data_IF_766217087746
#
_entry.id   IF_766217087746
#
_cell.length_a   1.000
_cell.length_b   1.000
_cell.length_c   1.000
_cell.angle_alpha   90.00
_cell.angle_beta   90.00
_cell.angle_gamma   90.00
#
_symmetry.space_group_name_H-M   'P 1'
#
loop_
_entity.id
_entity.type
_entity.pdbx_description
1 polymer ?
#
# COMPACT_ATOMS: atom_id res chain seq x y z
N UNK A 1 24.78 2.03 2.81
CA UNK A 1 25.23 0.25 3.24
C UNK A 1 24.53 -0.66 2.21
N UNK A 2 25.34 -1.94 1.86
CA UNK A 2 24.56 -2.64 1.42
C UNK A 2 23.47 -3.25 2.23
N UNK A 3 22.80 -3.66 1.10
CA UNK A 3 21.16 -4.46 1.73
C UNK A 3 22.47 -5.75 2.63
N UNK A 4 22.00 -5.66 3.98
CA UNK A 4 22.15 -6.67 4.85
C UNK A 4 21.82 -8.07 3.71
N UNK A 5 22.26 -8.83 3.96
CA UNK A 5 22.09 -10.15 2.69
C UNK A 5 21.08 -11.06 3.26
N UNK A 6 20.22 -10.63 2.43
CA UNK A 6 18.98 -11.47 2.31
C UNK A 6 19.70 -13.01 1.82
N UNK A 7 19.53 -13.82 2.72
CA UNK A 7 20.32 -15.19 2.50
C UNK A 7 20.04 -16.26 1.33
N UNK A 8 18.91 -15.92 0.84
CA UNK A 8 18.59 -16.48 -0.61
C UNK A 8 18.18 -15.32 -1.28
N UNK A 9 18.53 -15.27 -2.71
CA UNK A 9 18.56 -14.55 -4.07
C UNK A 9 17.04 -14.12 -4.36
N UNK A 10 16.80 -12.62 -4.53
CA UNK A 10 15.67 -12.22 -4.52
C UNK A 10 14.93 -12.76 -5.81
N UNK A 11 13.24 -13.85 -5.73
CA UNK A 11 12.82 -14.23 -7.27
C UNK A 11 12.69 -13.29 -8.21
N UNK A 12 13.20 -13.33 -9.29
CA UNK A 12 12.77 -12.53 -10.72
C UNK A 12 12.23 -11.60 -10.50
N UNK A 13 10.74 -12.25 -10.33
CA UNK A 13 9.76 -11.56 -10.60
C UNK A 13 9.43 -10.83 -9.59
N UNK A 14 9.96 -10.88 -7.96
CA UNK A 14 10.48 -9.12 -7.30
C UNK A 14 11.04 -8.73 -7.76
N UNK A 15 12.56 -9.29 -7.93
CA UNK A 15 13.00 -8.20 -8.55
C UNK A 15 12.85 -7.29 -9.70
N UNK A 16 12.06 -7.60 -11.18
CA UNK A 16 11.25 -7.26 -11.53
C UNK A 16 10.48 -5.82 -11.00
N UNK A 17 9.57 -6.29 -10.35
CA UNK A 17 8.88 -5.39 -9.82
C UNK A 17 9.65 -4.28 -8.69
N UNK A 18 10.54 -4.41 -8.42
CA UNK A 18 10.77 -3.04 -7.30
C UNK A 18 11.66 -2.55 -8.47
N UNK A 19 12.66 -2.74 -9.68
CA UNK A 19 12.67 -2.21 -10.06
C UNK A 19 12.11 -1.06 -11.18
N UNK A 20 10.88 -1.70 -11.45
CA UNK A 20 9.11 -0.45 -12.04
C UNK A 20 9.01 -0.10 -10.79
N UNK A 21 8.97 -0.39 -9.76
CA UNK A 21 8.35 0.77 -8.90
C UNK A 21 9.36 1.85 -7.90
N UNK A 22 10.66 1.14 -7.85
CA UNK A 22 11.37 2.25 -7.65
C UNK A 22 12.37 2.58 -7.97
N UNK A 23 12.89 2.05 -9.53
CA UNK A 23 13.64 2.25 -10.31
C UNK A 23 14.92 1.06 -9.72
N UNK A 24 16.50 0.88 -10.64
CA UNK A 24 17.01 0.16 -10.66
C UNK A 24 18.06 0.58 -9.86
N UNK A 25 18.33 -1.11 -9.50
CA UNK A 25 19.60 -0.59 -7.94
C UNK A 25 20.46 0.07 -8.24
N UNK A 26 20.88 1.02 -7.53
CA UNK A 26 22.09 1.81 -7.70
C UNK A 26 21.38 3.10 -8.12
N UNK A 27 20.14 3.71 -8.84
CA UNK A 27 19.95 4.84 -8.71
C UNK A 27 19.44 5.70 -8.09
N UNK A 28 20.03 6.84 -7.85
CA UNK A 28 19.85 7.86 -6.45
C UNK A 28 18.79 8.11 -5.95
N UNK A 29 17.51 8.00 -7.13
CA UNK A 29 15.99 7.70 -6.68
C UNK A 29 15.24 6.98 -6.32
N UNK A 30 15.95 5.50 -6.19
CA UNK A 30 15.07 4.34 -5.70
C UNK A 30 15.13 4.44 -4.22
N UNK A 31 15.57 5.27 -3.60
CA UNK A 31 15.24 5.16 -1.88
C UNK A 31 14.80 6.63 -1.93
N UNK A 32 13.90 7.43 -2.94
CA UNK A 32 13.20 8.08 -2.65
C UNK A 32 12.20 8.40 -2.58
N UNK A 33 11.15 8.85 -1.77
CA UNK A 33 9.71 9.54 -1.88
C UNK A 33 9.39 9.83 -3.25
N UNK A 34 8.33 8.60 -3.82
CA UNK A 34 8.09 9.12 -5.17
C UNK A 34 6.22 9.28 -5.45
N UNK A 35 5.62 10.45 -6.31
CA UNK A 35 4.26 11.14 -6.37
C UNK A 35 3.47 10.44 -6.76
N UNK A 36 4.53 9.45 -7.91
CA UNK A 36 3.54 8.44 -9.01
C UNK A 36 3.06 7.32 -7.99
N UNK A 37 3.41 7.23 -6.83
CA UNK A 37 2.94 5.61 -6.19
C UNK A 37 1.76 6.50 -6.15
N UNK A 38 1.28 7.62 -5.54
CA UNK A 38 -0.32 8.18 -4.99
C UNK A 38 -0.92 8.63 -5.66
N UNK A 39 -0.26 8.91 -7.16
CA UNK A 39 -1.20 9.73 -7.92
C UNK A 39 -1.45 9.28 -9.26
N UNK A 40 -3.24 8.76 -9.94
CA UNK A 40 -3.91 7.82 -10.50
C UNK A 40 -3.01 8.46 -11.90
N UNK A 41 -2.16 7.87 -12.42
CA UNK A 41 -2.34 8.37 -14.06
C UNK A 41 -2.90 7.17 -14.90
N UNK A 42 -3.60 7.53 -16.15
CA UNK A 42 -3.85 6.18 -16.95
C UNK A 42 -2.99 5.17 -17.67
N UNK A 43 -1.96 6.06 -17.86
CA UNK A 43 -0.65 5.59 -18.25
C UNK A 43 0.29 4.38 -17.45
N UNK A 44 0.22 4.96 -16.10
CA UNK A 44 0.93 3.93 -14.64
C UNK A 44 -0.05 3.06 -14.35
N UNK A 45 -1.14 2.78 -14.56
CA UNK A 45 -1.97 2.02 -13.72
C UNK A 45 -2.05 0.81 -15.15
N UNK A 46 -2.20 1.39 -16.49
CA UNK A 46 -1.80 0.55 -17.77
C UNK A 46 -0.38 -0.09 -17.76
N UNK A 47 0.57 0.62 -17.45
CA UNK A 47 1.93 -0.20 -17.21
C UNK A 47 1.88 -1.25 -16.25
N UNK A 48 1.28 -1.28 -14.95
CA UNK A 48 1.11 -1.82 -13.62
C UNK A 48 0.61 -3.06 -13.87
N UNK A 49 -1.04 -3.27 -14.63
CA UNK A 49 -1.27 -3.96 -14.67
C UNK A 49 -0.82 -5.02 -16.14
N UNK A 50 -0.21 -4.12 -17.06
CA UNK A 50 0.54 -4.90 -18.27
C UNK A 50 1.71 -5.70 -17.34
N UNK A 51 2.61 -5.45 -16.87
CA UNK A 51 3.35 -6.11 -15.65
C UNK A 51 3.35 -6.79 -14.65
N UNK A 52 2.24 -6.80 -13.68
CA UNK A 52 1.92 -7.36 -12.38
C UNK A 52 0.89 -7.74 -12.33
N UNK A 53 -0.44 -7.75 -13.58
CA UNK A 53 -1.75 -8.39 -13.06
C UNK A 53 -1.85 -10.07 -13.03
N UNK A 54 -1.06 -10.75 -13.16
CA UNK A 54 -0.32 -11.84 -13.53
C UNK A 54 0.15 -12.37 -11.98
N UNK A 55 1.19 -11.50 -11.72
CA UNK A 55 2.19 -11.77 -9.98
C UNK A 55 0.73 -11.20 -9.00
N UNK A 56 -0.15 -10.25 -9.15
CA UNK A 56 -1.27 -10.27 -8.62
C UNK A 56 -2.20 -11.65 -7.89
N UNK A 57 -2.35 -12.04 -9.38
CA UNK A 57 -3.27 -13.63 -9.30
C UNK A 57 -2.63 -14.55 -8.35
N UNK A 58 -1.36 -14.94 -8.77
CA UNK A 58 -0.10 -15.65 -8.36
C UNK A 58 -0.31 -14.98 -6.64
N UNK A 59 -0.28 -14.20 -5.95
CA UNK A 59 -0.52 -13.61 -5.29
C UNK A 59 -1.40 -13.38 -3.94
N UNK A 60 -2.73 -13.75 -4.73
CA UNK A 60 -4.13 -14.17 -4.14
C UNK A 60 -4.41 -15.62 -4.28
N UNK A 61 -3.82 -16.20 -5.14
CA UNK A 61 -4.21 -17.56 -5.02
C UNK A 61 -3.18 -18.42 -3.96
N UNK A 62 -2.03 -17.34 -3.07
CA UNK A 62 -0.97 -18.09 -2.34
C UNK A 62 -0.40 -18.45 -3.01
N UNK A 63 0.05 -18.88 -4.51
CA UNK A 63 1.38 -19.50 -5.00
C UNK A 63 2.79 -18.95 -4.50
N UNK A 64 2.70 -17.55 -3.99
CA UNK A 64 3.92 -16.70 -4.00
C UNK A 64 4.12 -16.79 -2.34
N UNK A 65 3.30 -17.77 -1.90
CA UNK A 65 3.15 -17.94 -0.34
C UNK A 65 4.79 -17.92 0.17
N UNK A 66 5.98 -18.62 -0.42
CA UNK A 66 7.23 -18.86 0.06
C UNK A 66 8.16 -17.01 0.06
N UNK A 67 7.60 -16.47 -0.53
CA UNK A 67 7.99 -15.10 -0.97
C UNK A 67 8.00 -14.26 0.97
N UNK A 68 7.01 -15.03 1.76
CA UNK A 68 7.12 -14.48 2.85
C UNK A 68 8.26 -14.73 3.88
N UNK A 69 9.21 -15.92 3.11
CA UNK A 69 10.73 -16.34 4.13
C UNK A 69 11.69 -15.10 4.16
N UNK A 70 11.83 -13.67 3.15
CA UNK A 70 12.54 -12.85 3.45
C UNK A 70 12.11 -11.97 3.55
N UNK A 71 12.89 -10.91 4.27
CA UNK A 71 12.15 -9.13 3.69
C UNK A 71 11.90 -8.65 2.67
N UNK A 72 12.65 -8.58 1.43
CA UNK A 72 12.24 -8.04 0.73
C UNK A 72 11.38 -8.11 -0.54
N UNK A 73 11.86 -10.06 -0.72
CA UNK A 73 10.13 -11.08 -1.27
C UNK A 73 9.18 -10.86 -0.78
N UNK A 74 9.15 -10.64 1.00
CA UNK A 74 7.86 -10.43 1.13
C UNK A 74 6.96 -9.00 1.46
N UNK A 75 8.11 -7.81 1.50
CA UNK A 75 7.84 -6.75 0.85
C UNK A 75 6.72 -6.70 -0.66
N UNK A 76 7.68 -7.43 -1.48
CA UNK A 76 6.99 -7.23 -2.83
C UNK A 76 5.71 -7.86 -2.74
N UNK A 77 5.13 -9.07 -2.33
CA UNK A 77 4.32 -9.76 -1.81
C UNK A 77 2.84 -8.58 -1.45
N UNK A 78 3.80 -7.86 -0.40
CA UNK A 78 2.19 -7.40 0.09
C UNK A 78 1.93 -5.82 -0.77
N UNK A 79 3.11 -5.54 -1.56
CA UNK A 79 2.96 -4.51 -2.49
C UNK A 79 2.16 -5.54 -3.57
N UNK A 80 2.09 -6.21 -4.00
CA UNK A 80 1.72 -7.12 -5.33
C UNK A 80 -0.21 -7.15 -4.76
N UNK A 81 -0.19 -7.31 -3.27
CA UNK A 81 -1.22 -7.17 -2.74
C UNK A 81 -2.15 -6.33 -2.29
N UNK A 82 -1.52 -5.16 -2.23
CA UNK A 82 -2.09 -4.20 -1.39
C UNK A 82 -2.26 -2.60 -2.67
N UNK A 83 -1.08 -2.46 -3.41
CA UNK A 83 -0.54 -1.08 -4.46
C UNK A 83 -1.35 -1.68 -5.74
N UNK A 84 -0.85 -2.86 -6.42
CA UNK A 84 -1.17 -3.28 -7.60
C UNK A 84 -2.61 -3.38 -7.97
N UNK A 85 -2.90 -3.86 -6.95
CA UNK A 85 -5.40 -4.04 -7.18
C UNK A 85 -5.68 -2.19 -7.34
N UNK A 86 -5.42 -1.64 -6.56
CA UNK A 86 -5.52 -0.53 -6.13
C UNK A 86 -5.25 0.54 -7.63
N UNK A 87 -4.19 0.39 -8.47
CA UNK A 87 -3.94 0.84 -9.70
C UNK A 87 -4.37 -0.26 -10.83
N UNK A 88 -4.84 -1.43 -10.82
CA UNK A 88 -5.16 -2.39 -12.24
C UNK A 88 -7.26 -2.46 -11.63
N UNK A 89 -7.71 -2.91 -10.68
CA UNK A 89 -9.03 -2.39 -10.94
C UNK A 89 -9.69 -0.51 -10.28
N UNK A 90 -8.93 -0.08 -10.11
CA UNK A 90 -9.47 0.94 -10.00
C UNK A 90 -10.90 1.52 -9.99
N UNK A 91 -11.32 2.13 -9.07
CA UNK A 91 -13.40 1.96 -9.04
C UNK A 91 -14.12 1.05 -8.77
N UNK A 92 -13.65 -0.26 -8.50
CA UNK A 92 -14.21 -1.68 -8.46
C UNK A 92 -14.16 -2.35 -7.06
N UNK A 93 -15.00 -3.03 -6.85
CA UNK A 93 -14.58 -3.94 -5.33
C UNK A 93 -13.48 -4.54 -5.31
N UNK A 94 -12.88 -4.78 -6.49
CA UNK A 94 -11.58 -5.99 -6.39
C UNK A 94 -10.44 -5.24 -6.19
N UNK A 95 -10.55 -3.85 -6.36
CA UNK A 95 -9.37 -3.04 -5.85
C UNK A 95 -9.13 -3.34 -4.27
N UNK A 96 -9.78 -3.40 -3.36
CA UNK A 96 -10.04 -4.11 -2.34
C UNK A 96 -9.73 -5.35 -1.37
N UNK A 97 -10.02 -6.46 -2.56
CA UNK A 97 -10.17 -7.64 -2.21
C UNK A 97 -8.93 -8.56 -1.48
N UNK A 98 -8.47 -7.79 -2.05
CA UNK A 98 -6.73 -8.60 -1.37
C UNK A 98 -6.62 -7.70 -0.18
N UNK A 99 -7.31 -6.96 0.51
CA UNK A 99 -6.71 -6.25 1.53
C UNK A 99 -6.69 -7.15 2.69
N UNK A 100 -7.08 -7.76 2.82
CA UNK A 100 -7.15 -8.89 4.23
C UNK A 100 -5.83 -10.09 3.86
N UNK A 101 -5.64 -10.39 3.02
CA UNK A 101 -4.47 -10.70 2.69
C UNK A 101 -2.90 -10.38 2.80
N UNK A 102 -2.75 -9.22 2.23
CA UNK A 102 -2.30 -7.88 2.62
C UNK A 102 -1.86 -7.53 4.02
N UNK A 103 -2.90 -7.22 4.74
CA UNK A 103 -2.67 -7.56 6.46
C UNK A 103 -1.88 -8.51 6.60
N UNK A 104 -2.80 -9.37 6.39
CA UNK A 104 -2.35 -10.61 7.20
C UNK A 104 -0.61 -11.10 6.83
N UNK A 105 -0.09 -10.42 5.67
CA UNK A 105 0.84 -11.01 5.03
C UNK A 105 1.94 -9.61 5.92
N UNK A 106 1.34 -8.34 6.18
CA UNK A 106 2.37 -7.44 6.89
C UNK A 106 1.77 -7.55 8.34
N UNK A 107 1.09 -8.27 9.07
CA UNK A 107 1.22 -8.41 10.51
C UNK A 107 2.12 -9.76 10.54
N UNK A 108 2.45 -11.01 9.97
CA UNK A 108 3.80 -11.81 9.70
C UNK A 108 5.09 -11.32 10.12
N UNK A 109 4.83 -9.91 8.89
CA UNK A 109 6.42 -9.53 8.39
C UNK A 109 6.55 -8.64 9.75
N UNK A 110 6.16 -7.97 10.33
CA UNK A 110 5.90 -6.69 11.28
C UNK A 110 6.31 -7.64 12.77
N UNK A 111 5.70 -8.68 12.53
CA UNK A 111 6.36 -10.22 13.71
C UNK A 111 7.44 -10.27 13.84
N UNK A 112 8.32 -10.33 12.46
CA UNK A 112 9.59 -10.96 12.43
C UNK A 112 10.80 -9.82 12.00
N UNK A 113 9.86 -8.78 12.32
CA UNK A 113 11.16 -7.18 11.90
C UNK A 113 11.34 -6.88 11.04
N UNK A 114 11.11 -7.33 9.87
CA UNK A 114 11.11 -7.46 8.37
C UNK A 114 11.23 -6.06 7.38
N UNK A 115 10.50 -4.99 8.19
CA UNK A 115 10.52 -3.55 8.24
C UNK A 115 11.41 -2.94 8.31
N UNK A 116 12.66 -3.26 9.41
CA UNK A 116 13.77 -2.79 9.76
C UNK A 116 15.00 -3.28 8.90
N UNK A 117 14.53 -4.99 8.00
CA UNK A 117 15.31 -4.74 6.79
C UNK A 117 15.55 -4.94 5.86
N UNK A 118 14.46 -3.41 5.41
CA UNK A 118 14.42 -3.17 4.12
C UNK A 118 15.05 -1.58 4.26
N UNK A 119 15.10 -0.55 3.18
CA UNK A 119 15.49 0.47 3.38
C UNK A 119 14.26 1.53 3.70
N UNK A 120 14.36 2.28 4.53
CA UNK A 120 13.65 3.17 5.09
C UNK A 120 12.79 3.96 4.54
N UNK A 121 13.05 4.43 3.31
CA UNK A 121 11.89 4.72 2.13
C UNK A 121 10.78 3.74 1.61
N UNK A 122 11.15 2.29 1.52
CA UNK A 122 10.57 1.17 1.14
C UNK A 122 9.36 0.86 2.05
N UNK A 123 9.69 1.35 4.04
CA UNK A 123 8.82 0.56 5.17
C UNK A 123 7.16 0.87 5.20
N UNK A 124 7.06 2.40 4.70
CA UNK A 124 5.94 2.91 4.26
C UNK A 124 4.80 1.82 3.63
N UNK A 125 5.35 1.27 2.55
CA UNK A 125 4.55 0.02 2.18
C UNK A 125 4.18 -1.13 2.67
N UNK A 126 4.69 -1.55 3.67
CA UNK A 126 4.48 -2.64 4.72
C UNK A 126 3.74 -2.15 5.79
N UNK A 127 3.58 -0.76 5.92
CA UNK A 127 2.38 -0.01 6.95
C UNK A 127 0.67 0.45 6.08
N UNK A 128 1.26 0.43 4.67
CA UNK A 128 -0.01 0.91 4.18
C UNK A 128 -1.19 -0.26 4.22
N UNK A 129 -1.05 -1.46 4.23
CA UNK A 129 -2.16 -1.90 4.37
C UNK A 129 -3.13 -1.94 6.27
N UNK A 130 -2.00 -1.61 7.20
CA UNK A 130 -2.99 -1.19 8.76
C UNK A 130 -3.62 0.38 8.20
N UNK A 131 -3.04 1.28 7.04
CA UNK A 131 -3.74 2.38 7.20
C UNK A 131 -5.14 1.73 6.49
N UNK A 132 -4.96 1.30 5.56
CA UNK A 132 -5.99 0.68 4.82
C UNK A 132 -7.63 -0.18 5.16
N UNK A 133 -6.97 -0.46 6.75
CA UNK A 133 -7.88 -1.61 7.26
C UNK A 133 -8.84 -0.34 7.68
N UNK A 134 -10.24 -0.77 8.00
CA UNK A 134 -11.45 -0.49 8.59
C UNK A 134 -11.32 -0.44 10.30
N UNK A 135 -10.68 -1.21 10.99
CA UNK A 135 -10.29 -1.61 12.32
C UNK A 135 -9.24 -0.54 12.73
N UNK A 136 -9.93 0.58 14.14
CA UNK A 136 -9.13 1.33 14.86
C UNK A 136 -8.12 1.21 15.25
N UNK A 137 -7.87 -0.31 15.58
CA UNK A 137 -6.30 -0.29 16.20
C UNK A 137 -5.56 -0.44 15.00
N UNK A 138 -5.78 -1.44 14.01
CA UNK A 138 -4.57 -1.08 12.75
C UNK A 138 -4.46 0.01 12.52
N UNK A 139 -5.12 1.27 12.07
CA UNK A 139 -5.11 2.67 12.05
C UNK A 139 -4.05 3.28 12.54
N UNK A 140 -4.46 3.78 14.08
CA UNK A 140 -3.46 3.65 15.25
C UNK A 140 -1.99 3.50 15.20
N UNK A 141 -1.76 1.72 14.84
CA UNK A 141 -0.32 1.16 14.81
C UNK A 141 -0.10 1.81 13.67
N UNK A 142 -0.41 1.58 12.39
CA UNK A 142 -0.21 2.17 11.15
C UNK A 142 0.17 3.54 11.44
N UNK A 143 -0.09 4.52 11.84
CA UNK A 143 0.23 6.10 12.33
C UNK A 143 1.25 5.57 12.86
N UNK A 144 1.81 5.31 13.87
CA UNK A 144 2.82 5.21 15.13
C UNK A 144 3.28 4.52 14.23
N UNK A 145 3.54 3.51 13.63
CA UNK A 145 4.99 3.43 12.85
C UNK A 145 5.61 4.10 11.41
N UNK A 146 4.03 4.61 10.92
CA UNK A 146 4.41 5.94 9.84
C UNK A 146 5.39 7.01 10.22
N UNK A 147 4.69 7.44 11.04
CA UNK A 147 5.72 8.62 12.20
C UNK A 147 7.21 8.23 12.89
N UNK A 148 7.13 6.87 12.71
CA UNK A 148 8.62 6.08 13.24
C UNK A 148 9.50 6.01 11.79
N UNK A 149 8.81 6.18 10.63
CA UNK A 149 10.21 6.24 9.57
C UNK A 149 11.18 7.04 9.73
N UNK A 150 12.50 6.33 9.68
CA UNK A 150 13.29 8.13 9.34
C UNK A 150 13.05 9.00 8.46
N UNK A 151 13.65 10.04 8.04
CA UNK A 151 13.58 11.04 7.71
C UNK A 151 14.03 10.43 5.93
N UNK A 152 12.81 10.57 4.96
CA UNK A 152 13.39 9.92 3.93
C UNK A 152 13.24 10.92 2.71
N UNK A 153 14.07 11.61 1.28
CA UNK A 153 13.92 12.61 0.56
C UNK A 153 12.75 12.42 0.14
N UNK A 154 11.80 13.88 0.01
CA UNK A 154 10.87 13.90 -0.45
C UNK A 154 9.57 13.50 -0.29
N UNK A 155 9.71 12.07 0.97
CA UNK A 155 8.51 12.31 2.06
C UNK A 155 8.00 12.89 2.77
N UNK A 156 6.72 13.88 2.93
CA UNK A 156 6.27 14.64 3.52
C UNK A 156 6.27 13.91 5.48
N UNK A 157 6.67 14.55 6.19
CA UNK A 157 7.00 13.88 7.57
C UNK A 157 5.92 14.19 8.17
N UNK A 158 4.62 15.06 7.86
CA UNK A 158 3.65 15.50 8.49
C UNK A 158 2.48 14.40 9.50
N UNK A 159 2.70 13.30 8.48
CA UNK A 159 1.45 12.19 8.40
C UNK A 159 0.60 12.56 7.88
N UNK A 160 0.10 13.62 7.20
CA UNK A 160 -1.39 14.06 7.00
C UNK A 160 -2.20 13.00 6.63
N UNK A 161 -2.33 12.31 5.82
CA UNK A 161 -2.81 11.09 5.22
C UNK A 161 -2.96 10.12 6.21
N UNK A 162 -1.94 10.06 6.92
CA UNK A 162 -2.46 8.40 7.72
C UNK A 162 -3.32 8.93 9.21
N UNK A 163 -2.71 10.30 9.85
CA UNK A 163 -3.90 11.10 10.23
C UNK A 163 -5.34 11.10 9.86
N UNK A 164 -5.35 11.34 9.00
CA UNK A 164 -6.42 11.69 8.08
C UNK A 164 -7.54 10.17 7.80
N UNK A 165 -6.84 9.22 7.48
CA UNK A 165 -6.76 7.59 7.85
C UNK A 165 -7.70 7.28 9.19
N UNK A 166 -6.96 7.60 10.45
CA UNK A 166 -7.26 7.19 11.44
C UNK A 166 -8.42 8.21 11.99
N UNK A 167 -8.81 9.42 11.65
CA UNK A 167 -9.95 10.32 11.85
C UNK A 167 -11.04 9.80 11.59
N UNK A 168 -11.01 9.09 10.09
CA UNK A 168 -12.06 9.08 9.41
C UNK A 168 -12.71 7.51 9.74
N UNK A 169 -11.66 6.70 10.53
CA UNK A 169 -12.22 5.42 11.07
C UNK A 169 -12.51 5.93 12.29
N UNK A 170 -12.51 6.64 13.55
CA UNK A 170 -12.65 7.10 14.51
C UNK A 170 -13.94 7.83 14.43
N UNK A 171 -14.26 8.49 13.35
CA UNK A 171 -15.34 9.34 12.88
C UNK A 171 -16.65 8.24 12.65
N UNK A 172 -16.24 7.31 11.53
CA UNK A 172 -17.25 6.77 10.77
C UNK A 172 -17.25 5.26 10.63
N UNK A 173 -16.04 4.87 11.27
CA UNK A 173 -15.80 3.03 11.70
C UNK A 173 -15.72 2.56 10.07
N UNK A 174 -15.53 3.40 9.05
CA UNK A 174 -15.44 2.75 8.10
C UNK A 174 -14.75 4.21 7.10
N UNK A 175 -14.79 3.57 6.04
CA UNK A 175 -14.01 4.34 4.67
C UNK A 175 -15.38 4.78 3.83
N UNK A 176 -16.12 6.16 3.98
CA UNK A 176 -17.20 6.57 3.35
C UNK A 176 -16.97 6.55 1.75
N UNK A 177 -15.46 7.03 1.07
CA UNK A 177 -15.30 6.93 -0.36
C UNK A 177 -15.50 5.24 -1.21
N UNK A 178 -15.63 4.14 0.28
CA UNK A 178 -15.49 2.80 -0.66
C UNK A 178 -16.85 2.78 -0.38
N UNK A 179 -17.89 3.39 -0.36
CA UNK A 179 -19.43 2.85 0.00
C UNK A 179 -20.08 2.30 -0.93
N UNK A 180 -20.14 3.39 -2.30
CA UNK A 180 -20.66 3.34 -3.47
C UNK A 180 -19.87 1.90 -4.09
N UNK A 181 -18.56 2.16 -4.09
CA UNK A 181 -18.30 0.96 -4.78
C UNK A 181 -18.22 -0.12 -4.08
N UNK A 182 -18.31 -0.24 -3.02
CA UNK A 182 -18.78 -2.13 -2.54
C UNK A 182 -20.47 -2.26 -1.79
N UNK A 183 -20.94 -0.95 -2.65
CA UNK A 183 -22.32 -1.22 -2.54
C UNK A 183 -23.20 -1.28 -1.28
N UNK A 184 -22.41 -0.44 -0.48
CA UNK A 184 -22.90 0.03 0.72
C UNK A 184 -23.54 1.30 0.89
N UNK A 185 -24.70 1.54 1.90
CA UNK A 185 -25.48 2.98 1.93
C UNK A 185 -24.54 3.86 2.52
N UNK A 186 -24.49 5.04 2.04
CA UNK A 186 -23.61 6.40 3.23
C UNK A 186 -24.85 6.91 3.66
N UNK A 187 -24.84 7.39 5.01
CA UNK A 187 -25.36 8.15 5.78
C UNK A 187 -25.27 9.41 5.56
N UNK A 188 -26.24 10.50 5.87
CA UNK A 188 -26.01 11.45 5.51
C UNK A 188 -25.01 12.83 5.83
N UNK A 189 -24.28 11.91 7.45
CA UNK A 189 -22.92 12.86 7.59
C UNK A 189 -22.03 12.13 6.60
N UNK A 190 -21.77 10.97 6.23
CA UNK A 190 -21.24 10.42 5.47
C UNK A 190 -20.79 11.06 4.13
N UNK A 191 -22.00 11.30 3.56
CA UNK A 191 -22.04 12.45 1.97
C UNK A 191 -21.64 13.66 2.57
N UNK A 192 -22.08 14.43 3.78
CA UNK A 192 -21.24 15.63 3.70
C UNK A 192 -19.84 15.96 3.83
N UNK A 193 -19.53 14.64 4.59
CA UNK A 193 -17.98 14.45 4.34
C UNK A 193 -17.39 14.46 2.84
N UNK A 194 -17.73 13.41 2.05
CA UNK A 194 -17.41 13.07 0.63
C UNK A 194 -17.42 14.37 0.09
N UNK A 195 -18.19 15.24 0.55
CA UNK A 195 -18.67 16.65 -0.46
C UNK A 195 -17.27 17.43 0.14
N UNK A 196 -17.30 17.76 1.21
CA UNK A 196 -16.17 18.77 2.26
C UNK A 196 -14.69 18.15 1.91
N UNK A 197 -14.40 16.83 1.99
CA UNK A 197 -13.44 16.41 1.65
C UNK A 197 -12.10 16.30 0.21
N UNK A 198 -11.32 17.62 0.74
CA UNK A 198 -10.25 17.59 -0.71
C UNK A 198 -9.45 16.48 -1.01
N UNK A 199 -9.50 15.37 -0.21
CA UNK A 199 -9.25 14.13 -0.43
C UNK A 199 -9.75 13.06 -0.98
N UNK A 200 -9.84 12.97 -2.46
CA UNK A 200 -10.75 12.02 -2.80
C UNK A 200 -9.88 10.60 -2.98
N UNK A 201 -9.01 10.02 -2.21
CA UNK A 201 -8.27 8.75 -2.28
C UNK A 201 -8.58 8.27 -3.64
N UNK A 202 -8.11 8.27 -4.50
CA UNK A 202 -8.26 8.19 -6.35
C UNK A 202 -9.65 7.99 -6.82
N UNK A 203 -10.66 8.34 -5.89
CA UNK A 203 -11.84 8.15 -6.34
C UNK A 203 -12.77 9.18 -7.52
N UNK A 204 -13.02 9.31 -8.68
CA UNK A 204 -13.71 10.40 -9.24
C UNK A 204 -14.57 11.04 -8.81
N UNK A 205 -14.69 12.68 -8.99
CA UNK A 205 -15.59 13.24 -8.64
C UNK A 205 -16.81 12.60 -8.60
N UNK A 206 -17.74 12.96 -7.69
CA UNK A 206 -19.09 12.49 -7.54
C UNK A 206 -20.07 13.31 -8.40
N UNK A 207 -21.08 12.96 -9.61
CA UNK A 207 -21.70 13.92 -10.50
C UNK A 207 -22.38 15.31 -10.40
#
# INVERSE_FOLDING_TARGET
MPFASDPAPLPTRAKAFFDFWFGPPGHPECFHHKQIWFRSTPGFDAAVRANFATDHELAVSGALAGWEETPLACLALVMLLDQVPRNIFRSTPHAFASDPLALAATNRALARGFDDAVPAAWRLFFYLPLEHSEVLADQQRGLDLMMAIPPVPGRPTEGKMSRLHLEIIERFGRFPHRNAILGRESTPEELAFLIECEHRFGQPTPP
#
